data_IF_900796628292
#
_entry.id   IF_900796628292
#
_cell.length_a   1.000
_cell.length_b   1.000
_cell.length_c   1.000
_cell.angle_alpha   90.00
_cell.angle_beta   90.00
_cell.angle_gamma   90.00
#
_symmetry.space_group_name_H-M   'P 1'
#
loop_
_entity.id
_entity.type
_entity.pdbx_description
1 polymer ?
#
# COMPACT_ATOMS: atom_id res chain seq x y z
N UNK A 1 12.46 -16.62 29.39
CA UNK A 1 12.22 -16.40 27.94
C UNK A 1 10.68 -15.77 27.85
N UNK A 2 10.34 -14.61 27.00
CA UNK A 2 9.36 -13.88 26.88
C UNK A 2 9.02 -13.83 25.85
N UNK A 3 7.89 -14.71 25.52
CA UNK A 3 7.07 -14.78 24.13
C UNK A 3 6.54 -13.34 24.09
N UNK A 4 7.37 -12.41 23.33
CA UNK A 4 6.41 -11.52 22.70
C UNK A 4 4.83 -11.66 21.99
N UNK A 5 3.66 -12.29 22.53
CA UNK A 5 2.62 -12.25 21.66
C UNK A 5 1.51 -11.25 21.68
N UNK A 6 2.00 -10.36 19.97
CA UNK A 6 0.93 -9.53 20.05
C UNK A 6 1.45 -8.65 18.49
N UNK A 7 0.67 -9.30 17.56
CA UNK A 7 0.40 -8.16 16.36
C UNK A 7 -1.25 -8.37 15.79
N UNK A 8 -1.40 -9.52 16.53
CA UNK A 8 -2.47 -10.09 15.25
C UNK A 8 -4.09 -9.19 15.40
N UNK A 9 -4.46 -8.64 16.72
CA UNK A 9 -5.57 -7.58 16.85
C UNK A 9 -5.18 -6.55 16.10
N UNK A 10 -3.92 -6.09 15.66
CA UNK A 10 -4.01 -4.86 14.76
C UNK A 10 -3.57 -5.25 13.26
N UNK A 11 -3.04 -6.06 12.98
CA UNK A 11 -3.40 -6.50 11.66
C UNK A 11 -5.06 -6.70 11.18
N UNK A 12 -5.79 -7.15 11.72
CA UNK A 12 -6.85 -7.45 11.75
C UNK A 12 -7.74 -5.86 11.10
N UNK A 13 -7.39 -5.12 11.76
CA UNK A 13 -7.81 -3.69 11.59
C UNK A 13 -7.24 -3.31 10.83
N UNK A 14 -6.19 -2.97 10.04
CA UNK A 14 -5.30 -2.93 8.87
C UNK A 14 -5.80 -3.47 7.60
N UNK A 15 -6.48 -4.81 7.71
CA UNK A 15 -7.01 -6.11 7.04
C UNK A 15 -8.12 -5.22 5.90
N UNK A 16 -8.17 -5.23 4.99
CA UNK A 16 -9.05 -5.08 3.82
C UNK A 16 -8.97 -4.31 2.79
N UNK A 17 -9.83 -3.47 2.05
CA UNK A 17 -9.75 -2.46 1.66
C UNK A 17 -10.22 -1.16 1.32
N UNK A 18 -9.04 0.27 1.25
CA UNK A 18 -8.79 0.99 1.38
C UNK A 18 -8.65 1.67 0.08
N UNK A 19 -9.55 2.98 0.41
CA UNK A 19 -9.70 4.06 -1.21
C UNK A 19 -9.89 4.91 -0.87
N UNK A 20 -8.86 6.07 -2.41
CA UNK A 20 -9.15 7.37 -2.49
C UNK A 20 -9.21 7.41 -4.11
N UNK A 21 -9.02 8.72 -4.61
CA UNK A 21 -9.12 8.78 -5.74
C UNK A 21 -9.08 8.20 -6.86
N UNK A 22 -7.89 8.05 -7.03
CA UNK A 22 -6.82 7.07 -8.03
C UNK A 22 -5.82 6.29 -7.58
N UNK A 23 -5.84 5.97 -6.10
CA UNK A 23 -5.37 4.18 -5.26
C UNK A 23 -6.29 3.78 -4.97
N UNK A 24 -6.12 2.21 -4.57
CA UNK A 24 -6.84 1.23 -3.95
C UNK A 24 -5.64 0.67 -2.83
N UNK A 25 -5.43 0.29 -1.69
CA UNK A 25 -4.94 -0.86 -0.86
C UNK A 25 -5.32 -1.45 -0.63
N UNK A 26 -5.03 -2.83 -1.18
CA UNK A 26 -5.76 -4.00 0.02
C UNK A 26 -4.77 -4.43 1.05
N UNK A 27 -4.91 -4.52 2.18
CA UNK A 27 -4.19 -5.33 3.06
C UNK A 27 -4.67 -6.77 3.80
N UNK A 28 -4.01 -7.89 3.99
CA UNK A 28 -4.42 -8.72 4.55
C UNK A 28 -2.94 -8.51 5.57
N UNK A 29 -3.19 -9.99 6.51
CA UNK A 29 -2.29 -9.88 7.73
C UNK A 29 -0.66 -10.34 7.32
N UNK A 30 -0.82 -11.19 5.64
CA UNK A 30 0.21 -11.06 5.45
C UNK A 30 1.44 -10.24 4.28
N UNK A 31 0.39 -9.04 4.22
CA UNK A 31 1.13 -8.35 3.28
C UNK A 31 -0.29 -7.35 2.20
N UNK A 32 -0.11 -7.66 1.18
CA UNK A 32 -0.95 -6.25 0.16
C UNK A 32 -0.66 -6.22 -0.82
N UNK A 33 -1.41 -5.57 -1.56
CA UNK A 33 -1.58 -4.96 -2.95
C UNK A 33 -1.60 -3.01 -2.74
N UNK A 34 -1.18 -2.42 -3.76
CA UNK A 34 -1.27 -1.03 -3.98
C UNK A 34 -1.36 -0.65 -5.04
N UNK A 35 -2.29 -0.11 -5.75
CA UNK A 35 -2.62 -0.23 -7.03
C UNK A 35 -3.12 1.74 -7.65
N UNK A 36 -1.91 1.93 -8.49
CA UNK A 36 -2.66 2.87 -8.83
C UNK A 36 -2.85 3.12 -10.54
N UNK A 37 -3.09 4.25 -10.99
CA UNK A 37 -3.52 4.36 -12.26
C UNK A 37 -2.80 3.71 -13.56
N UNK A 38 -1.74 3.94 -13.26
CA UNK A 38 -0.39 3.03 -14.29
C UNK A 38 0.88 2.19 -13.07
N UNK A 39 0.58 1.88 -11.96
CA UNK A 39 1.13 1.42 -11.49
C UNK A 39 0.59 0.37 -10.45
N UNK A 40 1.38 -0.68 -9.65
CA UNK A 40 0.97 -1.80 -9.00
C UNK A 40 2.32 -2.57 -8.12
N UNK A 41 1.91 -2.20 -6.62
CA UNK A 41 2.66 -2.90 -5.74
C UNK A 41 2.59 -3.83 -5.20
N UNK A 42 3.12 -4.78 -4.93
CA UNK A 42 3.20 -5.47 -3.78
C UNK A 42 3.76 -5.10 -2.95
N UNK A 43 3.14 -5.34 -1.42
CA UNK A 43 3.18 -5.16 -0.04
C UNK A 43 3.68 -6.10 0.53
N UNK A 44 4.64 -6.44 1.04
CA UNK A 44 5.37 -7.13 2.04
C UNK A 44 4.88 -7.23 3.39
N UNK A 45 4.78 -7.79 4.49
CA UNK A 45 4.51 -7.79 5.99
C UNK A 45 4.06 -6.75 6.53
N UNK A 46 3.11 -6.00 7.18
CA UNK A 46 2.68 -4.98 7.96
C UNK A 46 3.35 -4.75 9.37
N UNK A 47 4.66 -3.39 9.55
CA UNK A 47 5.06 -3.38 10.94
C UNK A 47 4.23 -2.22 11.65
N UNK A 48 2.90 -3.24 12.26
CA UNK A 48 2.11 -2.40 13.14
C UNK A 48 2.62 -1.44 14.47
N UNK A 49 2.88 0.07 14.73
CA UNK A 49 2.94 0.83 15.82
C UNK A 49 2.04 1.42 16.29
N UNK A 50 1.13 0.61 17.28
CA UNK A 50 -0.43 0.82 18.29
C UNK A 50 -0.12 2.16 19.09
N UNK A 51 0.87 2.66 19.62
CA UNK A 51 0.66 3.79 20.60
C UNK A 51 0.26 5.39 19.34
N UNK A 52 1.48 5.09 18.22
CA UNK A 52 1.10 6.03 16.97
C UNK A 52 0.13 5.90 15.82
N UNK A 53 -0.74 4.57 16.30
CA UNK A 53 -1.39 4.22 15.51
C UNK A 53 -0.98 4.55 13.99
N UNK A 54 0.09 4.27 13.35
CA UNK A 54 1.09 3.91 12.48
C UNK A 54 1.41 2.71 12.08
N UNK A 55 1.33 2.69 10.65
CA UNK A 55 1.98 1.25 10.24
C UNK A 55 3.21 1.46 9.23
N UNK A 56 4.33 0.69 9.17
CA UNK A 56 5.15 0.83 7.79
C UNK A 56 5.40 -0.64 7.26
N UNK A 57 5.70 -0.60 5.79
CA UNK A 57 5.54 -1.70 4.82
C UNK A 57 6.84 -1.44 4.48
N UNK A 58 7.28 -1.89 3.56
CA UNK A 58 8.44 -1.99 2.12
C UNK A 58 7.44 -3.18 1.34
N UNK A 59 7.84 -2.25 -0.34
CA UNK A 59 7.07 -3.21 -1.27
C UNK A 59 7.71 -2.84 -2.69
N UNK A 60 7.36 -3.78 -3.40
CA UNK A 60 8.02 -3.68 -4.90
C UNK A 60 6.97 -3.03 -5.91
N UNK A 61 7.36 -1.90 -6.22
CA UNK A 61 6.28 -0.63 -7.03
C UNK A 61 7.09 -1.61 -8.81
N UNK A 62 5.60 -2.13 -9.65
CA UNK A 62 6.00 -1.91 -11.05
C UNK A 62 5.64 -0.90 -11.50
N UNK A 63 5.79 -0.21 -12.37
CA UNK A 63 5.14 1.18 -13.35
C UNK A 63 4.56 0.31 -14.33
N UNK A 64 3.62 0.19 -14.39
CA UNK A 64 2.94 0.25 -16.41
C UNK A 64 2.76 1.27 -16.80
N UNK A 65 3.57 0.95 -18.00
CA UNK A 65 3.39 1.90 -19.58
C UNK A 65 1.53 1.73 -20.25
N UNK A 66 1.73 2.70 -21.25
CA UNK A 66 0.61 2.99 -21.72
C UNK A 66 0.71 1.61 -22.97
N UNK A 67 -0.02 0.79 -23.58
CA UNK A 67 -0.40 -0.14 -24.42
C UNK A 67 0.34 -1.39 -24.15
N UNK A 68 0.06 -2.31 -24.51
CA UNK A 68 0.38 -3.69 -24.59
C UNK A 68 1.74 -3.61 -24.44
N UNK A 69 1.62 -4.55 -22.51
CA UNK A 69 2.93 -5.19 -22.38
C UNK A 69 3.49 -6.39 -22.80
N UNK A 70 4.46 -6.74 -23.13
CA UNK A 70 5.35 -7.80 -23.66
C UNK A 70 5.19 -8.16 -22.29
N UNK A 71 4.38 -9.55 -22.24
CA UNK A 71 4.52 -10.68 -20.80
C UNK A 71 5.91 -11.25 -20.62
N UNK A 72 6.58 -11.42 -21.93
CA UNK A 72 8.10 -11.83 -21.43
C UNK A 72 9.00 -10.84 -21.28
N UNK A 73 8.79 -9.66 -20.76
CA UNK A 73 9.65 -8.73 -20.16
C UNK A 73 9.54 -8.17 -19.05
N UNK A 74 10.41 -8.46 -17.87
CA UNK A 74 10.48 -8.36 -16.58
C UNK A 74 10.37 -6.94 -16.34
N UNK A 75 8.53 -6.60 -15.69
CA UNK A 75 8.96 -4.87 -15.93
C UNK A 75 9.82 -4.37 -14.95
N UNK A 76 10.22 -3.29 -15.37
CA UNK A 76 11.28 -2.48 -14.17
C UNK A 76 10.58 -2.48 -12.76
N UNK A 77 10.92 -3.06 -11.36
CA UNK A 77 10.73 -3.17 -10.36
C UNK A 77 11.26 -2.26 -9.41
N UNK A 78 10.87 -1.42 -8.87
CA UNK A 78 11.74 -0.34 -7.70
C UNK A 78 10.91 -0.80 -6.25
N UNK A 79 12.21 -0.47 -5.11
CA UNK A 79 11.86 -0.59 -3.96
C UNK A 79 10.93 0.74 -3.28
N UNK A 80 9.93 0.45 -2.63
CA UNK A 80 9.58 1.39 -1.88
C UNK A 80 8.84 1.20 -0.73
N UNK A 81 8.99 2.39 0.39
CA UNK A 81 8.73 2.33 1.71
C UNK A 81 7.16 3.05 1.46
N UNK A 82 6.21 2.35 2.22
CA UNK A 82 5.21 2.51 2.61
C UNK A 82 4.91 2.98 4.51
N UNK A 83 4.75 4.24 4.37
CA UNK A 83 4.12 4.71 5.97
C UNK A 83 2.50 5.14 5.79
N UNK A 84 1.80 3.93 6.52
CA UNK A 84 0.35 4.58 6.83
C UNK A 84 -0.25 5.40 8.26
N UNK A 85 -0.56 6.28 8.43
CA UNK A 85 -1.06 6.72 9.34
C UNK A 85 -2.65 7.07 9.62
N UNK A 86 -3.22 6.74 10.76
CA UNK A 86 -4.56 6.58 10.96
C UNK A 86 -4.91 7.87 11.64
N UNK A 87 -5.75 8.51 10.85
CA UNK A 87 -6.60 9.76 11.77
C UNK A 87 -8.20 9.19 11.48
N UNK A 88 -8.67 9.25 12.60
CA UNK A 88 -10.07 9.05 12.98
C UNK A 88 -10.69 7.44 11.93
N UNK A 89 -11.01 7.32 10.91
CA UNK A 89 -11.37 6.54 10.06
C UNK A 89 -10.46 7.00 8.40
N UNK A 90 -10.24 7.25 8.51
CA UNK A 90 -9.23 8.19 6.96
C UNK A 90 -7.88 7.92 7.53
N UNK A 91 -7.33 6.52 6.38
CA UNK A 91 -5.57 6.36 6.28
C UNK A 91 -5.16 7.63 5.63
N UNK A 92 -3.96 8.04 6.08
CA UNK A 92 -3.19 8.66 5.07
C UNK A 92 -1.77 7.98 5.07
N UNK A 93 -1.49 7.79 3.92
CA UNK A 93 -0.50 7.12 3.15
C UNK A 93 0.56 7.67 2.65
N UNK A 94 1.99 7.40 2.58
CA UNK A 94 2.87 7.96 2.38
C UNK A 94 3.70 6.69 1.59
N UNK A 95 4.42 7.08 0.26
CA UNK A 95 5.34 6.26 -0.70
C UNK A 95 6.13 6.50 -1.39
N UNK A 96 7.16 6.09 -0.68
CA UNK A 96 8.45 6.69 -0.85
C UNK A 96 9.54 6.08 -1.63
N UNK A 97 9.90 6.26 -3.03
CA UNK A 97 10.93 5.28 -3.18
C UNK A 97 12.56 6.18 -3.01
N UNK A 98 13.54 5.41 -2.83
CA UNK A 98 15.14 6.25 -2.56
C UNK A 98 15.05 7.15 -3.92
N UNK A 99 15.57 8.19 -3.25
CA UNK A 99 15.80 9.30 -4.60
C UNK A 99 14.40 9.67 -5.01
N UNK A 100 13.67 9.55 -4.85
CA UNK A 100 11.87 9.70 -5.33
C UNK A 100 10.98 10.94 -4.56
N UNK A 101 10.66 11.82 -4.99
CA UNK A 101 9.60 11.96 -4.07
C UNK A 101 8.60 11.17 -3.36
N UNK A 102 8.38 11.93 -1.95
CA UNK A 102 7.07 11.19 -1.49
C UNK A 102 5.72 11.46 -2.00
N UNK A 103 5.40 10.39 -2.56
CA UNK A 103 4.00 10.62 -2.80
C UNK A 103 2.75 9.95 -1.57
N UNK A 104 1.58 11.46 -1.30
CA UNK A 104 0.83 11.17 -0.57
C UNK A 104 -0.67 10.97 -0.73
N UNK A 105 -1.18 10.19 -0.04
CA UNK A 105 -3.15 8.98 -0.53
C UNK A 105 -3.33 9.55 0.24
N UNK A 106 -4.58 9.98 0.27
CA UNK A 106 -6.10 9.91 1.40
C UNK A 106 -6.95 8.66 0.84
N UNK A 107 -6.96 7.09 2.34
CA UNK A 107 -7.44 6.55 1.82
C UNK A 107 -8.55 6.59 2.75
N UNK A 108 -9.95 5.57 2.23
CA UNK A 108 -11.21 5.52 3.29
C UNK A 108 -11.58 4.21 3.40
N UNK A 109 -12.33 3.42 4.04
CA UNK A 109 -12.47 1.76 4.07
C UNK A 109 -13.74 1.79 3.25
N UNK A 110 -13.62 0.54 2.22
CA UNK A 110 -14.33 0.58 2.01
C UNK A 110 -14.90 1.06 0.62
N UNK A 111 -14.73 1.64 0.33
CA UNK A 111 -15.31 2.86 -1.30
C UNK A 111 -14.85 1.83 -2.47
N UNK A 112 -15.55 1.49 -3.17
CA UNK A 112 -14.96 1.24 -4.62
C UNK A 112 -15.18 2.11 -5.43
N UNK A 113 -14.01 2.62 -5.60
CA UNK A 113 -13.93 3.90 -7.05
C UNK A 113 -13.39 3.19 -8.06
N UNK A 114 -14.12 3.65 -8.79
CA UNK A 114 -14.26 3.58 -10.14
C UNK A 114 -13.24 4.37 -10.67
N UNK A 115 -11.49 2.87 -11.14
CA UNK A 115 -10.74 3.74 -11.52
C UNK A 115 -10.65 3.55 -13.12
N UNK A 116 -9.90 4.33 -13.46
CA UNK A 116 -9.98 4.48 -15.18
C UNK A 116 -8.19 4.61 -15.58
N UNK A 117 -7.94 3.41 -15.63
CA UNK A 117 -6.57 3.08 -16.30
C UNK A 117 -5.60 3.77 -17.37
N UNK A 118 -4.56 4.44 -16.95
CA UNK A 118 -3.86 4.94 -18.23
C UNK A 118 -4.71 6.07 -19.13
N UNK A 119 -5.36 6.78 -18.82
CA UNK A 119 -6.07 7.88 -19.56
C UNK A 119 -4.84 8.69 -20.13
#
# INVERSE_FOLDING_TARGET
MAIAAAPLASADRLSGVWSGDRATLELTPHGGSFTEDCASTSIGPVVWRAGARRFTATGRKTTEGPGPQRADVAPKSVAVRFTGQFTGDRLDLNVGADGAPLAHYRLMPGRAVKRIRCL
#
